data_IF_600510168198
#
_entry.id   IF_600510168198
#
_cell.length_a   1.000
_cell.length_b   1.000
_cell.length_c   1.000
_cell.angle_alpha   90.00
_cell.angle_beta   90.00
_cell.angle_gamma   90.00
#
_symmetry.space_group_name_H-M   'P 1'
#
loop_
_entity.id
_entity.type
_entity.pdbx_description
1 polymer ?
#
# COMPACT_ATOMS: atom_id res chain seq x y z
N UNK A 1 -36.39 -16.28 -15.04
CA UNK A 1 -37.39 -15.10 -14.83
C UNK A 1 -36.66 -14.04 -13.68
N UNK A 2 -35.51 -13.29 -14.31
CA UNK A 2 -34.57 -12.27 -13.72
C UNK A 2 -35.76 -11.42 -12.32
N UNK A 3 -35.07 -11.48 -11.33
CA UNK A 3 -35.63 -10.45 -10.39
C UNK A 3 -35.45 -8.83 -10.23
N UNK A 4 -33.99 -9.03 -10.37
CA UNK A 4 -33.33 -7.62 -10.22
C UNK A 4 -32.41 -7.54 -11.73
N UNK A 5 -32.41 -6.14 -12.06
CA UNK A 5 -31.50 -5.58 -13.19
C UNK A 5 -30.30 -4.88 -12.18
N UNK A 6 -29.53 -4.95 -12.47
CA UNK A 6 -27.96 -4.39 -12.39
C UNK A 6 -27.40 -3.57 -13.61
N UNK A 7 -27.68 -2.25 -12.67
CA UNK A 7 -27.39 -1.25 -13.61
C UNK A 7 -25.73 -0.21 -13.19
N UNK A 8 -24.62 -0.47 -13.89
CA UNK A 8 -23.96 0.19 -13.17
C UNK A 8 -22.95 0.31 -14.46
N UNK A 9 -21.79 1.47 -14.03
CA UNK A 9 -21.08 1.81 -14.99
C UNK A 9 -19.54 0.99 -15.48
N UNK A 10 -19.09 0.87 -16.50
CA UNK A 10 -18.23 -0.13 -16.80
C UNK A 10 -16.85 -0.16 -16.17
N UNK A 11 -16.36 0.58 -15.30
CA UNK A 11 -15.19 1.62 -14.67
C UNK A 11 -15.60 0.48 -13.42
N UNK A 12 -16.96 0.24 -13.16
CA UNK A 12 -16.99 -0.60 -11.39
C UNK A 12 -17.85 -1.97 -11.96
N UNK A 13 -17.04 -2.84 -13.14
CA UNK A 13 -17.52 -3.90 -13.08
C UNK A 13 -17.08 -4.95 -12.11
N UNK A 14 -16.30 -5.16 -11.48
CA UNK A 14 -15.71 -5.86 -11.05
C UNK A 14 -16.98 -6.01 -9.63
N UNK A 15 -17.22 -5.15 -8.73
CA UNK A 15 -17.69 -4.90 -7.97
C UNK A 15 -19.46 -4.95 -8.12
N UNK A 16 -19.95 -4.18 -8.79
CA UNK A 16 -21.04 -5.11 -9.61
C UNK A 16 -21.33 -6.53 -9.92
N UNK A 17 -19.90 -7.14 -10.88
CA UNK A 17 -20.45 -8.49 -10.48
C UNK A 17 -20.27 -9.06 -9.27
N UNK A 18 -19.58 -8.51 -8.30
CA UNK A 18 -19.35 -9.16 -7.07
C UNK A 18 -20.89 -9.25 -5.96
N UNK A 19 -21.58 -7.97 -6.39
CA UNK A 19 -22.83 -7.71 -6.14
C UNK A 19 -23.59 -9.02 -6.75
N UNK A 20 -23.70 -9.14 -7.29
CA UNK A 20 -24.51 -9.71 -8.36
C UNK A 20 -24.51 -11.74 -7.84
N UNK A 21 -23.15 -11.85 -7.83
CA UNK A 21 -22.58 -13.03 -7.41
C UNK A 21 -23.21 -13.31 -5.66
N UNK A 22 -23.46 -12.84 -4.95
CA UNK A 22 -23.91 -12.60 -3.71
C UNK A 22 -25.30 -12.71 -3.88
N UNK A 23 -25.98 -11.54 -4.37
CA UNK A 23 -27.58 -12.18 -4.71
C UNK A 23 -28.11 -13.18 -5.55
N UNK A 24 -27.15 -13.97 -6.18
CA UNK A 24 -27.35 -15.12 -7.21
C UNK A 24 -27.06 -16.68 -6.32
N UNK A 25 -26.14 -16.31 -4.77
CA UNK A 25 -25.87 -17.32 -4.21
C UNK A 25 -26.91 -17.36 -3.17
N UNK A 26 -27.80 -16.11 -2.89
CA UNK A 26 -28.84 -16.54 -2.15
C UNK A 26 -30.31 -16.38 -3.12
N UNK A 27 -30.11 -17.09 -4.23
CA UNK A 27 -31.18 -16.77 -4.64
C UNK A 27 -31.75 -16.08 -5.46
N UNK A 28 -31.46 -15.54 -6.04
CA UNK A 28 -32.17 -14.06 -6.39
C UNK A 28 -31.73 -13.89 -7.76
N UNK A 29 -32.40 -14.67 -8.96
CA UNK A 29 -31.63 -14.20 -10.11
C UNK A 29 -31.68 -13.01 -10.58
N UNK A 30 -30.45 -12.55 -11.15
CA UNK A 30 -29.98 -10.98 -11.68
C UNK A 30 -29.91 -10.90 -13.14
N UNK A 31 -30.17 -9.86 -13.91
CA UNK A 31 -29.55 -9.74 -15.04
C UNK A 31 -28.16 -8.64 -15.39
N UNK A 32 -27.62 -8.96 -15.84
CA UNK A 32 -26.26 -7.59 -15.69
C UNK A 32 -25.74 -7.89 -17.37
N UNK A 33 -25.36 -6.54 -17.53
CA UNK A 33 -24.62 -6.52 -18.87
C UNK A 33 -23.23 -6.47 -18.52
N UNK A 34 -22.29 -7.13 -19.72
CA UNK A 34 -22.44 -7.31 -21.04
C UNK A 34 -22.32 -9.46 -20.79
N UNK A 35 -22.70 -9.39 -19.52
CA UNK A 35 -23.03 -10.95 -19.37
C UNK A 35 -24.31 -11.76 -19.63
N UNK A 36 -25.02 -10.95 -19.67
CA UNK A 36 -26.31 -11.65 -19.46
C UNK A 36 -27.05 -11.16 -21.23
N UNK A 37 -26.24 -10.12 -21.80
CA UNK A 37 -26.52 -10.44 -23.36
C UNK A 37 -26.15 -11.42 -24.41
N UNK A 38 -26.55 -11.84 -24.68
CA UNK A 38 -26.48 -12.87 -26.22
C UNK A 38 -25.51 -12.72 -26.99
N UNK A 39 -24.47 -13.48 -27.70
CA UNK A 39 -23.57 -13.08 -28.52
C UNK A 39 -24.16 -12.88 -30.00
N UNK A 40 -23.56 -11.47 -30.70
CA UNK A 40 -25.17 -11.20 -31.96
C UNK A 40 -26.19 -10.46 -31.15
N UNK A 41 -26.60 -10.22 -30.65
CA UNK A 41 -27.89 -9.46 -29.83
C UNK A 41 -27.29 -8.05 -29.74
N UNK A 42 -29.14 -7.63 -29.77
CA UNK A 42 -28.72 -5.90 -29.89
C UNK A 42 -28.76 -5.09 -28.51
N UNK A 43 -28.40 -4.57 -27.96
CA UNK A 43 -28.06 -3.81 -26.49
C UNK A 43 -29.36 -3.00 -26.29
N UNK A 44 -29.87 -2.28 -27.41
CA UNK A 44 -31.04 -1.34 -27.59
C UNK A 44 -32.52 -2.10 -27.27
N UNK A 45 -32.13 -3.36 -27.91
CA UNK A 45 -33.18 -4.27 -27.67
C UNK A 45 -33.43 -4.74 -26.12
N UNK A 46 -32.26 -5.55 -25.97
CA UNK A 46 -32.09 -6.68 -24.46
C UNK A 46 -32.47 -6.07 -23.24
N UNK A 47 -31.39 -4.74 -23.18
CA UNK A 47 -31.45 -3.40 -22.07
C UNK A 47 -33.15 -3.73 -22.03
N UNK A 48 -33.90 -2.80 -22.65
CA UNK A 48 -35.16 -2.45 -22.27
C UNK A 48 -36.08 -3.99 -21.90
N UNK A 49 -35.69 -4.57 -22.26
CA UNK A 49 -36.52 -6.07 -22.32
C UNK A 49 -36.10 -6.39 -21.01
N UNK A 50 -35.03 -6.89 -20.64
CA UNK A 50 -34.87 -7.19 -18.91
C UNK A 50 -35.12 -6.72 -17.96
N UNK A 51 -35.24 -4.80 -17.93
CA UNK A 51 -35.26 -4.08 -17.18
C UNK A 51 -37.69 -4.22 -17.06
N UNK A 52 -37.99 -4.50 -18.19
CA UNK A 52 -39.02 -4.20 -18.50
C UNK A 52 -39.73 -6.06 -17.43
N UNK A 53 -38.62 -7.04 -17.61
CA UNK A 53 -38.98 -8.44 -17.13
C UNK A 53 -38.84 -8.79 -15.62
N UNK A 54 -37.57 -7.72 -15.42
CA UNK A 54 -37.80 -7.88 -13.60
C UNK A 54 -38.80 -6.91 -12.62
N UNK A 55 -38.64 -7.02 -11.54
CA UNK A 55 -39.03 -6.57 -10.22
C UNK A 55 -38.30 -5.46 -9.88
N UNK A 56 -37.11 -5.50 -9.61
CA UNK A 56 -36.18 -4.58 -8.90
C UNK A 56 -35.38 -4.14 -9.66
N UNK A 57 -35.10 -2.89 -9.79
CA UNK A 57 -33.87 -2.50 -10.40
C UNK A 57 -32.20 -1.73 -9.43
N UNK A 58 -31.29 -2.58 -9.41
CA UNK A 58 -30.52 -2.33 -8.38
C UNK A 58 -29.39 -1.16 -9.01
N UNK A 59 -29.21 -0.22 -8.52
CA UNK A 59 -28.17 1.20 -9.29
C UNK A 59 -27.09 0.90 -7.96
N UNK A 60 -26.18 0.16 -8.99
CA UNK A 60 -24.75 1.03 -8.49
C UNK A 60 -23.77 2.37 -8.72
N UNK A 61 -24.50 3.06 -7.36
CA UNK A 61 -23.95 4.21 -7.35
C UNK A 61 -22.26 4.28 -7.12
N UNK A 62 -21.84 5.14 -8.29
CA UNK A 62 -20.68 6.08 -8.20
C UNK A 62 -20.49 7.01 -9.02
N UNK A 63 -19.53 8.00 -8.93
CA UNK A 63 -19.56 9.31 -9.80
C UNK A 63 -19.50 8.94 -11.44
N UNK A 64 -18.60 7.94 -11.61
CA UNK A 64 -18.91 7.32 -13.21
C UNK A 64 -20.25 7.09 -13.58
N UNK A 65 -20.83 6.26 -12.72
CA UNK A 65 -22.37 5.69 -12.87
C UNK A 65 -23.42 7.29 -12.80
N UNK A 66 -22.85 8.02 -12.23
CA UNK A 66 -23.90 9.24 -12.12
C UNK A 66 -23.88 10.20 -13.43
N UNK A 67 -22.33 10.25 -13.82
CA UNK A 67 -21.95 10.55 -15.55
C UNK A 67 -21.98 9.76 -16.35
N UNK A 68 -22.58 8.25 -16.55
CA UNK A 68 -22.81 7.80 -17.73
C UNK A 68 -24.38 7.94 -18.12
N UNK A 69 -24.78 8.22 -19.32
CA UNK A 69 -25.80 8.60 -20.25
C UNK A 69 -26.55 7.26 -20.37
N UNK A 70 -25.91 6.21 -20.54
CA UNK A 70 -26.15 4.91 -20.33
C UNK A 70 -27.07 4.47 -18.85
N UNK A 71 -26.63 4.74 -17.95
CA UNK A 71 -26.88 4.25 -16.66
C UNK A 71 -27.92 5.49 -16.28
N UNK A 72 -28.04 6.80 -16.59
CA UNK A 72 -29.76 7.74 -16.51
C UNK A 72 -30.51 6.97 -17.56
N UNK A 73 -30.10 6.43 -18.41
CA UNK A 73 -31.32 5.91 -19.59
C UNK A 73 -32.02 4.63 -18.75
N UNK A 74 -31.24 3.45 -18.28
CA UNK A 74 -31.83 2.70 -17.67
C UNK A 74 -32.29 3.19 -16.10
N UNK A 75 -31.87 4.07 -15.64
CA UNK A 75 -32.87 4.41 -14.13
C UNK A 75 -33.92 5.16 -15.03
N UNK A 76 -33.65 6.35 -15.59
CA UNK A 76 -35.31 6.51 -15.90
C UNK A 76 -36.07 5.54 -16.74
N UNK A 77 -36.08 4.93 -16.80
CA UNK A 77 -36.58 3.92 -17.34
C UNK A 77 -37.30 2.28 -16.63
N UNK A 78 -36.38 2.79 -15.77
CA UNK A 78 -36.59 2.05 -14.46
C UNK A 78 -37.55 2.58 -13.47
N UNK A 79 -37.79 3.83 -13.26
CA UNK A 79 -38.80 5.16 -13.16
C UNK A 79 -39.85 4.77 -13.66
N UNK A 80 -39.75 4.76 -14.76
CA UNK A 80 -41.13 4.83 -15.74
C UNK A 80 -41.96 3.97 -15.81
N UNK A 81 -41.16 2.64 -15.31
CA UNK A 81 -41.91 1.55 -15.16
C UNK A 81 -41.71 1.10 -13.78
N UNK A 82 -42.02 1.72 -12.96
CA UNK A 82 -42.81 1.58 -11.40
C UNK A 82 -41.97 0.55 -10.71
N UNK A 83 -40.61 0.36 -11.36
CA UNK A 83 -39.52 -0.74 -10.58
C UNK A 83 -39.42 -0.37 -9.02
N UNK A 84 -39.01 -1.57 -8.03
CA UNK A 84 -38.62 -0.97 -6.75
C UNK A 84 -36.83 -0.64 -6.76
N UNK A 85 -36.48 0.42 -6.77
CA UNK A 85 -35.12 1.44 -6.85
C UNK A 85 -34.46 0.87 -5.32
N UNK A 86 -33.16 0.30 -5.99
CA UNK A 86 -32.02 -0.31 -5.25
C UNK A 86 -30.99 0.40 -5.23
N UNK A 87 -30.56 2.06 -4.68
CA UNK A 87 -29.47 2.65 -5.18
C UNK A 87 -28.64 2.15 -3.55
N UNK A 88 -27.05 1.32 -4.38
CA UNK A 88 -26.30 0.84 -3.37
C UNK A 88 -25.16 2.28 -3.76
N UNK A 89 -24.86 3.19 -2.73
CA UNK A 89 -23.24 3.69 -2.92
C UNK A 89 -22.25 2.47 -2.65
N UNK A 90 -21.53 2.86 -4.44
CA UNK A 90 -20.05 1.67 -4.22
C UNK A 90 -18.71 2.59 -4.00
N UNK A 91 -18.98 3.51 -3.71
CA UNK A 91 -18.06 4.40 -3.94
C UNK A 91 -18.36 5.67 -3.27
N UNK A 92 -17.33 6.38 -2.41
CA UNK A 92 -17.60 7.84 -1.47
C UNK A 92 -17.56 8.70 -2.46
N UNK A 93 -18.42 9.50 -2.85
CA UNK A 93 -18.70 10.44 -3.29
C UNK A 93 -19.93 11.50 -3.24
N UNK A 94 -20.34 12.76 -3.73
CA UNK A 94 -20.92 13.59 -3.44
C UNK A 94 -22.15 13.27 -4.49
N UNK A 95 -23.49 13.30 -4.37
CA UNK A 95 -24.27 12.91 -5.30
C UNK A 95 -24.78 14.38 -5.85
N UNK A 96 -24.68 14.65 -7.39
CA UNK A 96 -25.59 15.75 -7.77
C UNK A 96 -27.11 16.21 -7.07
N UNK A 97 -27.12 17.20 -7.14
CA UNK A 97 -28.67 17.62 -6.80
C UNK A 97 -30.05 17.26 -8.07
N UNK A 98 -29.13 17.04 -9.43
CA UNK A 98 -30.41 16.24 -10.39
C UNK A 98 -30.40 15.14 -10.14
N UNK A 99 -29.54 13.96 -9.29
CA UNK A 99 -29.57 12.44 -9.21
C UNK A 99 -30.20 12.28 -7.78
N UNK A 100 -30.03 13.35 -6.85
CA UNK A 100 -30.95 13.02 -5.78
C UNK A 100 -32.07 13.38 -5.81
N UNK A 101 -32.73 14.35 -6.77
CA UNK A 101 -33.89 14.21 -6.87
C UNK A 101 -34.32 13.04 -7.58
N UNK A 102 -33.72 12.60 -8.37
CA UNK A 102 -34.26 10.84 -9.46
C UNK A 102 -34.75 10.17 -8.05
N UNK A 103 -33.76 10.16 -6.78
CA UNK A 103 -33.82 8.95 -5.68
C UNK A 103 -34.54 9.65 -4.38
N UNK A 104 -35.35 10.82 -4.41
CA UNK A 104 -35.38 11.87 -3.48
C UNK A 104 -36.67 10.86 -2.06
N UNK A 105 -37.45 9.59 -2.81
CA UNK A 105 -38.04 8.86 -2.00
C UNK A 105 -37.56 7.29 -1.28
N UNK A 106 -35.91 7.65 -2.22
CA UNK A 106 -35.30 5.96 -2.26
C UNK A 106 -34.33 6.21 -0.94
N UNK A 107 -34.35 4.83 -0.02
CA UNK A 107 -33.59 4.92 0.68
C UNK A 107 -31.96 4.48 -0.06
N UNK A 108 -30.83 5.08 0.15
CA UNK A 108 -29.43 4.95 -0.54
C UNK A 108 -29.11 4.39 0.41
N UNK A 109 -28.61 3.15 -0.05
CA UNK A 109 -27.40 2.07 1.21
C UNK A 109 -26.30 2.02 0.81
N UNK A 110 -24.87 2.67 1.72
CA UNK A 110 -24.14 2.33 1.91
C UNK A 110 -23.26 2.01 1.95
N UNK A 111 -22.68 0.73 0.38
CA UNK A 111 -21.82 -0.17 0.81
C UNK A 111 -21.04 -0.41 0.78
N UNK A 112 -19.82 1.30 0.51
CA UNK A 112 -18.67 1.26 1.10
C UNK A 112 -18.23 1.34 2.68
N UNK A 113 -19.01 1.15 3.46
CA UNK A 113 -19.16 1.43 4.69
C UNK A 113 -19.74 -0.50 5.47
N UNK A 114 -20.51 -0.78 5.05
CA UNK A 114 -20.91 -1.94 5.43
C UNK A 114 -21.32 -3.10 4.04
N UNK A 115 -20.64 -3.46 3.32
CA UNK A 115 -20.98 -4.39 2.14
C UNK A 115 -21.92 -5.75 2.66
N UNK A 116 -21.51 -6.11 4.05
CA UNK A 116 -22.22 -7.28 3.83
C UNK A 116 -23.64 -7.26 5.29
N UNK A 117 -23.43 -6.07 5.84
CA UNK A 117 -25.07 -5.82 6.52
C UNK A 117 -25.83 -5.05 5.09
N UNK A 118 -25.43 -4.05 4.18
CA UNK A 118 -26.53 -3.66 2.72
C UNK A 118 -26.72 -4.73 2.33
N UNK A 119 -26.08 -6.07 1.81
CA UNK A 119 -26.31 -7.31 1.19
C UNK A 119 -27.50 -7.88 2.08
N UNK A 120 -27.40 -8.22 3.12
CA UNK A 120 -28.57 -8.81 4.34
C UNK A 120 -29.88 -7.69 4.23
N UNK A 121 -29.67 -6.78 3.98
CA UNK A 121 -30.55 -5.56 3.99
C UNK A 121 -31.48 -5.94 2.73
N UNK A 122 -30.62 -6.18 1.43
CA UNK A 122 -30.81 -6.17 0.30
C UNK A 122 -31.48 -7.46 -0.10
N UNK A 123 -31.33 -8.60 0.73
CA UNK A 123 -31.21 -9.66 0.21
C UNK A 123 -32.80 -9.93 1.13
N UNK A 124 -33.26 -9.41 2.05
CA UNK A 124 -34.19 -9.51 3.04
C UNK A 124 -35.55 -8.71 2.47
N UNK A 125 -35.19 -8.20 0.85
CA UNK A 125 -36.67 -7.33 0.59
C UNK A 125 -36.93 -8.32 -0.37
N UNK A 126 -36.42 -9.59 -0.35
CA UNK A 126 -37.10 -10.40 -1.88
C UNK A 126 -37.81 -12.05 -0.36
N UNK A 127 -39.19 -12.05 -0.30
CA UNK A 127 -39.21 -12.60 0.59
C UNK A 127 -38.84 -14.69 0.41
N UNK A 128 -39.03 -14.91 -0.77
CA UNK A 128 -38.67 -15.93 -1.25
C UNK A 128 -36.98 -16.42 -1.10
N UNK A 129 -36.20 -15.19 -0.60
CA UNK A 129 -35.11 -15.50 -1.05
C UNK A 129 -34.37 -16.50 -0.19
N UNK A 130 -34.22 -17.97 -0.20
CA UNK A 130 -33.35 -18.56 0.87
C UNK A 130 -32.13 -18.10 0.91
N UNK A 131 -32.19 -17.73 2.52
CA UNK A 131 -30.45 -16.79 2.54
C UNK A 131 -29.82 -18.29 2.57
N UNK A 132 -28.95 -17.95 1.90
CA UNK A 132 -27.56 -18.64 1.58
C UNK A 132 -27.60 -18.84 2.84
N UNK A 133 -26.70 -20.15 2.97
CA UNK A 133 -26.31 -20.94 3.79
C UNK A 133 -25.04 -19.71 4.16
N UNK A 134 -25.50 -18.90 5.49
CA UNK A 134 -24.57 -17.57 5.52
C UNK A 134 -23.12 -18.43 5.64
N UNK A 135 -22.37 -18.49 4.39
CA UNK A 135 -21.21 -19.11 5.53
C UNK A 135 -20.43 -18.92 6.84
N UNK A 136 -21.02 -19.48 7.74
CA UNK A 136 -20.49 -19.89 8.42
C UNK A 136 -19.43 -18.69 8.87
N UNK A 137 -19.81 -17.39 9.12
CA UNK A 137 -18.80 -16.56 9.13
C UNK A 137 -17.66 -17.46 9.73
N UNK A 138 -16.69 -17.90 9.22
CA UNK A 138 -15.20 -18.21 9.43
C UNK A 138 -15.11 -17.14 10.35
N UNK A 139 -15.54 -17.58 11.95
CA UNK A 139 -15.19 -16.12 12.93
C UNK A 139 -13.96 -15.59 13.15
N UNK A 140 -13.25 -15.93 12.24
CA UNK A 140 -11.96 -15.65 12.39
C UNK A 140 -11.87 -13.87 11.85
N UNK A 141 -11.35 -13.25 13.12
CA UNK A 141 -10.88 -11.64 12.73
C UNK A 141 -10.24 -11.54 11.44
N UNK A 142 -9.87 -10.52 11.56
CA UNK A 142 -8.71 -10.09 10.03
C UNK A 142 -7.48 -10.05 11.06
N UNK A 143 -7.41 -10.22 12.09
CA UNK A 143 -5.82 -10.94 12.97
C UNK A 143 -5.83 -12.32 13.13
N UNK A 144 -6.51 -12.75 13.46
CA UNK A 144 -6.65 -14.68 13.29
C UNK A 144 -6.08 -14.72 11.71
N UNK A 145 -6.65 -14.24 10.87
CA UNK A 145 -6.33 -14.40 9.11
C UNK A 145 -4.82 -13.92 8.89
N UNK A 146 -4.68 -12.98 9.43
CA UNK A 146 -2.85 -12.42 9.41
C UNK A 146 -2.40 -12.91 9.61
N UNK A 147 -2.26 -13.69 10.77
CA UNK A 147 -1.55 -14.57 12.07
C UNK A 147 -1.78 -15.57 11.13
N UNK A 148 -2.60 -16.56 10.58
CA UNK A 148 -2.57 -17.52 9.47
C UNK A 148 -1.75 -17.68 8.64
N UNK A 149 -1.65 -16.26 7.86
CA UNK A 149 -0.71 -15.92 6.60
C UNK A 149 0.61 -15.52 6.98
N UNK A 150 0.83 -15.51 8.66
CA UNK A 150 2.18 -15.26 8.74
C UNK A 150 2.94 -16.62 9.13
N UNK A 151 2.14 -17.11 9.10
CA UNK A 151 2.76 -18.96 9.68
C UNK A 151 2.74 -19.60 8.19
N UNK A 152 2.12 -19.35 7.48
CA UNK A 152 2.31 -19.72 6.05
C UNK A 152 2.96 -19.64 5.26
N UNK A 153 3.48 -18.03 5.46
CA UNK A 153 4.62 -17.36 4.81
C UNK A 153 6.06 -17.73 5.63
N UNK A 154 6.09 -17.75 6.89
CA UNK A 154 7.38 -18.68 7.83
C UNK A 154 7.87 -20.01 7.45
N UNK A 155 6.60 -20.65 7.17
CA UNK A 155 6.76 -21.90 6.40
C UNK A 155 7.49 -22.48 4.92
N UNK A 156 7.19 -20.96 4.38
CA UNK A 156 7.87 -21.34 2.94
C UNK A 156 6.28 -21.62 1.80
N UNK A 157 5.39 -20.97 2.52
CA UNK A 157 3.94 -21.63 1.79
C UNK A 157 3.04 -20.37 1.05
N UNK A 158 3.85 -19.71 0.36
CA UNK A 158 3.76 -18.06 -0.12
C UNK A 158 2.35 -17.98 -0.45
N UNK A 159 2.14 -18.63 -1.49
CA UNK A 159 0.68 -18.72 -1.91
C UNK A 159 -0.67 -18.93 -1.10
N UNK A 160 -0.37 -19.91 -0.06
CA UNK A 160 -1.59 -20.12 0.86
C UNK A 160 -1.33 -18.39 2.02
N UNK A 161 -0.31 -18.19 2.06
CA UNK A 161 -0.12 -17.06 2.62
C UNK A 161 -0.54 -15.57 2.10
N UNK A 162 -0.58 -15.72 0.79
CA UNK A 162 -1.13 -14.63 0.41
C UNK A 162 -2.71 -14.85 0.18
N UNK A 163 -2.96 -15.80 0.05
CA UNK A 163 -4.52 -16.33 0.68
C UNK A 163 -4.98 -15.67 1.80
N UNK A 164 -4.33 -15.80 2.85
CA UNK A 164 -4.73 -15.50 4.00
C UNK A 164 -4.57 -14.17 4.65
N UNK A 165 -3.42 -13.41 3.62
CA UNK A 165 -3.29 -12.00 3.88
C UNK A 165 -4.13 -11.19 3.09
N UNK A 166 -4.84 -11.91 2.05
CA UNK A 166 -6.09 -11.03 1.10
C UNK A 166 -7.15 -11.11 1.86
N UNK A 167 -7.96 -12.04 2.83
CA UNK A 167 -8.60 -12.27 3.52
C UNK A 167 -9.19 -11.35 4.93
N UNK A 168 -7.42 -11.30 5.29
CA UNK A 168 -7.19 -10.10 6.33
C UNK A 168 -7.54 -8.73 5.73
N UNK A 169 -6.41 -8.34 4.76
CA UNK A 169 -6.78 -6.93 4.15
C UNK A 169 -8.23 -6.73 4.02
N UNK A 170 -9.13 -7.77 3.27
CA UNK A 170 -10.38 -7.37 2.96
C UNK A 170 -11.20 -7.35 4.05
N UNK A 171 -10.58 -7.59 4.96
CA UNK A 171 -11.25 -7.11 6.47
C UNK A 171 -10.10 -5.59 7.08
N UNK A 172 -9.64 -5.08 6.54
CA UNK A 172 -9.10 -3.64 6.87
C UNK A 172 -7.85 -3.93 7.61
N UNK A 173 -7.25 -5.41 7.84
CA UNK A 173 -6.15 -5.30 8.15
C UNK A 173 -4.88 -4.56 7.55
N UNK A 174 -4.12 -3.26 8.33
CA UNK A 174 -3.08 -2.95 7.63
C UNK A 174 -2.10 -3.59 7.34
N UNK A 175 -1.43 -4.50 8.28
CA UNK A 175 -0.42 -5.00 8.18
C UNK A 175 -0.66 -5.77 7.31
N UNK A 176 -1.46 -6.88 6.73
CA UNK A 176 -2.02 -7.80 5.96
C UNK A 176 -1.80 -7.30 4.40
N UNK A 177 -1.88 -5.95 4.40
CA UNK A 177 -2.05 -4.83 3.46
C UNK A 177 -0.74 -4.98 2.79
N UNK A 178 0.35 -4.19 4.09
CA UNK A 178 1.44 -3.97 3.52
C UNK A 178 2.53 -5.29 3.00
N UNK A 179 2.04 -6.68 4.05
CA UNK A 179 2.67 -8.06 3.39
C UNK A 179 2.63 -8.30 2.05
N UNK A 180 0.86 -8.37 2.01
CA UNK A 180 0.59 -8.26 0.61
C UNK A 180 1.22 -7.34 -0.75
N UNK A 181 1.38 -5.92 -0.01
CA UNK A 181 2.60 -5.49 -1.02
C UNK A 181 3.59 -5.97 -1.14
N UNK A 182 4.10 -6.54 -0.35
CA UNK A 182 5.76 -7.27 -0.34
C UNK A 182 5.41 -8.38 -0.58
N UNK A 183 4.64 -9.45 -0.71
CA UNK A 183 4.40 -10.27 -1.82
C UNK A 183 4.30 -9.66 -3.53
N UNK A 184 3.91 -9.32 -3.99
CA UNK A 184 3.96 -8.69 -5.25
C UNK A 184 5.29 -7.90 -5.34
N UNK A 185 5.69 -7.17 -4.42
CA UNK A 185 6.99 -6.75 -5.13
C UNK A 185 8.08 -7.43 -5.27
N UNK A 186 8.47 -8.69 -4.42
CA UNK A 186 9.29 -9.34 -4.19
C UNK A 186 8.94 -11.41 -5.00
N UNK A 187 8.09 -11.32 -5.58
CA UNK A 187 7.86 -12.85 -5.94
C UNK A 187 7.24 -13.72 -5.00
N UNK A 188 6.76 -13.50 -3.89
CA UNK A 188 6.23 -14.25 -2.75
C UNK A 188 4.67 -15.03 -3.43
N UNK A 189 4.53 -16.11 -3.39
CA UNK A 189 3.41 -16.72 -3.64
C UNK A 189 2.15 -15.92 -4.97
N UNK A 190 3.00 -14.85 -5.80
CA UNK A 190 2.15 -14.16 -6.92
C UNK A 190 3.10 -13.83 -7.66
N UNK A 191 2.87 -13.76 -8.90
CA UNK A 191 3.41 -13.46 -9.58
C UNK A 191 4.51 -11.46 -9.44
N UNK A 192 5.65 -11.22 -9.82
CA UNK A 192 5.77 -9.75 -9.42
C UNK A 192 5.08 -8.55 -10.30
N UNK A 193 4.60 -7.68 -9.48
CA UNK A 193 3.82 -6.76 -10.27
C UNK A 193 3.95 -5.29 -9.03
N UNK A 194 4.68 -5.03 -9.50
CA UNK A 194 5.67 -3.38 -8.56
C UNK A 194 3.88 -2.72 -8.74
N UNK A 195 3.34 -2.37 -9.71
CA UNK A 195 2.11 -1.59 -9.53
C UNK A 195 1.32 -1.70 -8.61
N UNK A 196 0.97 -3.58 -8.67
CA UNK A 196 0.04 -4.44 -6.95
C UNK A 196 0.75 -3.75 -6.21
N UNK A 197 1.82 -4.20 -5.90
CA UNK A 197 2.67 -3.96 -4.31
C UNK A 197 2.50 -2.42 -4.42
N UNK A 198 2.48 -1.30 -5.10
CA UNK A 198 2.15 0.00 -4.90
C UNK A 198 0.92 0.46 -4.38
N UNK A 199 -0.52 -0.18 -5.49
CA UNK A 199 -1.46 -0.11 -4.84
C UNK A 199 -1.23 -0.61 -3.47
N UNK A 200 -1.11 -1.69 -2.73
CA UNK A 200 -1.31 -2.33 -1.57
C UNK A 200 -0.80 -1.66 0.05
N UNK A 201 0.49 -0.89 -0.72
CA UNK A 201 1.16 -0.27 0.80
C UNK A 201 0.49 1.02 0.55
N UNK A 202 0.24 1.84 -0.77
CA UNK A 202 -0.42 2.78 -0.44
C UNK A 202 -1.91 2.92 0.52
N UNK A 203 -3.22 1.45 -0.17
CA UNK A 203 -4.19 1.26 0.87
C UNK A 203 -3.17 1.02 2.60
N UNK A 204 -2.53 0.31 2.70
CA UNK A 204 -1.97 -0.06 4.58
C UNK A 204 -1.31 1.21 4.87
N UNK A 205 -0.50 2.22 4.08
CA UNK A 205 -0.09 3.66 4.49
C UNK A 205 -0.87 4.48 4.85
N UNK A 206 -2.23 4.53 4.09
CA UNK A 206 -3.19 5.73 4.42
C UNK A 206 -3.65 5.06 5.98
N UNK A 207 -4.11 3.81 6.45
CA UNK A 207 -4.43 3.34 7.36
C UNK A 207 -3.46 3.88 8.74
N UNK A 208 -2.40 4.51 8.29
CA UNK A 208 -1.16 5.32 9.02
C UNK A 208 0.01 3.61 9.10
N UNK A 209 0.16 2.40 8.68
CA UNK A 209 1.06 1.65 8.64
C UNK A 209 2.64 2.33 8.07
N UNK A 210 3.44 2.75 9.62
CA UNK A 210 5.06 2.93 9.27
C UNK A 210 5.34 2.29 8.03
N UNK A 211 5.37 1.01 7.71
CA UNK A 211 6.44 0.24 7.04
C UNK A 211 5.66 0.66 5.54
N UNK A 212 4.78 0.37 5.43
CA UNK A 212 3.92 0.32 4.05
C UNK A 212 4.04 2.11 3.88
N UNK A 213 4.30 3.07 4.82
CA UNK A 213 4.15 4.54 4.29
C UNK A 213 5.65 4.51 3.81
N UNK A 214 6.94 4.12 4.74
CA UNK A 214 8.39 3.78 4.32
C UNK A 214 8.53 3.30 2.84
N UNK A 215 8.34 1.83 2.56
CA UNK A 215 7.50 1.11 1.10
C UNK A 215 7.25 2.01 0.10
N UNK A 216 5.89 3.07 0.31
CA UNK A 216 5.75 3.74 -0.87
C UNK A 216 6.23 4.80 -0.76
N UNK A 217 7.04 5.33 0.02
CA UNK A 217 7.69 6.55 -0.24
C UNK A 217 9.18 5.96 -1.16
N UNK A 218 9.33 4.77 -0.77
CA UNK A 218 10.49 3.88 -1.72
C UNK A 218 10.08 4.06 -3.46
N UNK A 219 8.89 3.64 -3.20
CA UNK A 219 7.95 3.53 -4.45
C UNK A 219 8.10 4.99 -5.30
N UNK A 220 7.51 5.84 -4.67
CA UNK A 220 7.79 7.21 -5.79
C UNK A 220 9.20 7.58 -5.82
N UNK A 221 9.90 7.38 -4.51
CA UNK A 221 11.60 7.69 -4.53
C UNK A 221 12.11 7.53 -6.02
N UNK A 222 11.76 5.56 -6.25
CA UNK A 222 12.45 5.13 -6.85
C UNK A 222 11.70 4.69 -8.41
N UNK A 223 10.47 5.23 -8.88
CA UNK A 223 9.70 5.01 -9.39
C UNK A 223 9.32 3.41 -9.73
N UNK A 224 8.74 3.06 -8.79
CA UNK A 224 8.70 1.60 -8.57
C UNK A 224 7.23 1.60 -8.60
N UNK A 225 6.28 0.89 -9.51
CA UNK A 225 4.72 0.74 -9.94
C UNK A 225 3.91 2.42 -9.75
N UNK A 226 4.61 2.97 -9.47
CA UNK A 226 3.91 4.44 -9.67
C UNK A 226 4.79 5.75 -10.44
N UNK A 227 4.58 6.56 -10.63
CA UNK A 227 5.15 7.49 -11.62
C UNK A 227 6.01 8.33 -10.49
N UNK A 228 7.44 8.31 -11.00
CA UNK A 228 8.54 8.95 -9.83
C UNK A 228 7.99 10.03 -9.34
N UNK A 229 8.25 10.28 -8.05
CA UNK A 229 8.03 11.62 -7.74
C UNK A 229 8.88 11.86 -6.38
N UNK A 230 9.75 12.35 -6.03
CA UNK A 230 10.53 12.85 -4.90
C UNK A 230 9.96 13.19 -3.81
N UNK A 231 8.81 14.69 -4.44
CA UNK A 231 7.79 15.31 -3.47
C UNK A 231 7.21 14.30 -2.50
N UNK A 232 6.29 13.55 -3.25
CA UNK A 232 5.85 12.61 -2.24
C UNK A 232 6.40 11.49 -2.02
N UNK A 233 7.62 11.35 -2.57
CA UNK A 233 8.59 9.96 -1.38
C UNK A 233 8.67 10.84 -0.42
N UNK A 234 9.22 12.35 -0.01
CA UNK A 234 9.35 12.81 1.24
C UNK A 234 8.36 13.19 2.05
N UNK A 235 7.12 13.55 1.35
CA UNK A 235 5.68 13.46 2.69
C UNK A 235 5.46 11.92 2.86
N UNK A 236 5.94 11.10 2.20
CA UNK A 236 5.75 9.58 3.23
C UNK A 236 6.72 9.26 4.09
N UNK A 237 7.70 9.39 3.29
CA UNK A 237 9.25 9.15 4.21
C UNK A 237 8.80 9.90 5.55
N UNK A 238 8.69 11.64 5.61
CA UNK A 238 8.58 11.89 6.87
C UNK A 238 6.94 11.42 7.85
N UNK A 239 6.10 11.02 7.12
CA UNK A 239 4.83 10.87 7.84
C UNK A 239 5.56 9.17 8.85
N UNK A 240 6.49 8.11 7.76
CA UNK A 240 6.86 7.41 8.45
C UNK A 240 8.36 7.16 9.62
N UNK A 241 8.89 8.19 9.41
CA UNK A 241 10.04 9.06 10.20
C UNK A 241 9.64 9.26 11.39
N UNK A 242 8.22 10.11 11.01
CA UNK A 242 7.52 10.83 12.56
C UNK A 242 6.90 10.01 13.38
N UNK A 243 6.59 9.02 13.15
CA UNK A 243 6.21 7.36 13.65
C UNK A 243 7.40 6.43 14.13
N UNK A 244 8.57 7.26 14.01
CA UNK A 244 9.99 6.20 14.35
C UNK A 244 10.59 5.35 14.04
N UNK A 245 9.68 5.02 12.60
CA UNK A 245 10.33 4.30 11.55
C UNK A 245 11.90 4.25 11.00
N UNK A 246 12.50 3.74 11.36
CA UNK A 246 13.91 3.78 11.07
C UNK A 246 14.65 4.06 9.68
N UNK A 247 14.23 3.57 9.27
CA UNK A 247 14.97 3.40 7.83
C UNK A 247 14.21 5.01 6.96
N UNK A 248 12.52 5.35 7.33
CA UNK A 248 12.33 6.43 6.93
C UNK A 248 13.08 7.64 7.46
N UNK A 249 13.32 7.63 8.86
CA UNK A 249 14.58 8.70 9.06
C UNK A 249 15.52 8.68 8.67
N UNK A 250 16.05 7.63 8.54
CA UNK A 250 17.61 7.58 7.99
C UNK A 250 17.26 8.15 6.06
N UNK A 251 16.26 7.73 5.25
CA UNK A 251 16.03 8.07 3.66
C UNK A 251 15.27 9.22 3.86
N UNK A 252 14.74 9.99 5.27
CA UNK A 252 14.59 11.36 5.17
C UNK A 252 15.71 12.61 5.04
N UNK A 253 16.62 12.21 6.09
CA UNK A 253 17.82 12.45 6.10
C UNK A 253 18.58 12.56 5.27
N UNK A 254 18.68 12.15 4.05
CA UNK A 254 19.21 11.51 2.96
C UNK A 254 18.64 12.61 2.06
N UNK A 255 17.20 12.71 1.73
CA UNK A 255 16.51 13.93 1.09
C UNK A 255 17.20 15.26 1.58
N UNK A 256 16.72 15.51 2.80
CA UNK A 256 17.61 16.69 3.31
C UNK A 256 18.75 17.20 2.73
N UNK A 257 19.77 16.20 2.92
CA UNK A 257 21.38 16.14 2.79
C UNK A 257 21.02 16.41 1.06
N UNK A 258 20.82 15.92 0.28
CA UNK A 258 20.92 16.17 -0.87
C UNK A 258 20.11 16.86 -1.89
N UNK A 259 18.69 17.69 -1.53
CA UNK A 259 17.80 18.34 -1.78
C UNK A 259 16.99 17.13 -2.42
N UNK A 260 16.78 15.99 -2.17
CA UNK A 260 15.75 15.05 -3.40
C UNK A 260 14.21 15.30 -2.85
N UNK A 261 13.67 16.14 -3.97
CA UNK A 261 12.13 16.13 -3.44
C UNK A 261 11.71 17.77 -2.42
N UNK A 262 12.83 17.98 -1.68
CA UNK A 262 12.70 19.04 -0.23
C UNK A 262 13.69 19.68 -0.69
N UNK A 263 13.77 21.34 -0.39
CA UNK A 263 15.05 22.07 -0.14
C UNK A 263 16.34 21.26 0.35
N UNK A 264 17.49 21.42 0.22
CA UNK A 264 18.32 20.94 0.67
C UNK A 264 18.49 22.00 2.19
N UNK A 265 18.62 20.70 3.04
CA UNK A 265 19.29 21.67 4.56
C UNK A 265 19.45 20.54 5.28
N UNK A 266 21.14 20.82 5.65
CA UNK A 266 22.16 20.04 6.01
C UNK A 266 21.27 19.80 7.76
N UNK A 267 20.98 20.73 8.39
CA UNK A 267 20.30 21.02 10.13
C UNK A 267 19.01 20.07 9.97
N UNK A 268 18.09 20.04 9.03
CA UNK A 268 17.29 19.03 9.01
C UNK A 268 17.64 17.45 9.09
N UNK A 269 18.40 17.03 8.11
CA UNK A 269 19.40 16.12 7.85
C UNK A 269 19.75 15.82 9.25
N UNK A 270 20.61 16.63 9.67
CA UNK A 270 21.30 15.87 11.25
C UNK A 270 20.80 15.65 12.11
N UNK A 271 19.11 16.21 11.98
CA UNK A 271 18.19 16.06 13.56
C UNK A 271 17.56 14.38 13.12
N UNK A 272 17.43 14.32 11.76
CA UNK A 272 16.78 13.49 11.12
C UNK A 272 17.76 11.85 11.41
N UNK A 273 18.92 11.82 10.80
CA UNK A 273 19.93 11.28 11.12
C UNK A 273 20.06 10.74 12.52
N UNK A 274 20.17 12.06 13.62
CA UNK A 274 19.88 11.90 15.40
C UNK A 274 19.24 10.60 15.41
N UNK A 275 17.94 10.90 15.10
CA UNK A 275 17.27 10.00 15.46
C UNK A 275 17.04 8.54 15.10
N UNK A 276 17.62 8.38 13.93
CA UNK A 276 18.14 7.00 13.57
C UNK A 276 19.29 6.16 14.23
N UNK A 277 20.30 7.05 14.65
CA UNK A 277 21.47 6.63 15.22
C UNK A 277 21.17 6.50 16.39
N UNK A 278 19.66 7.02 17.48
CA UNK A 278 19.55 6.79 18.41
C UNK A 278 18.94 5.62 18.70
N UNK A 279 17.90 4.64 17.48
CA UNK A 279 17.85 3.66 17.36
C UNK A 279 19.22 2.31 16.50
N UNK A 280 20.06 2.88 16.75
CA UNK A 280 21.00 1.93 16.42
C UNK A 280 21.17 2.12 14.84
N UNK A 281 20.87 2.64 13.93
CA UNK A 281 21.26 2.40 12.75
C UNK A 281 22.39 3.28 12.38
N UNK A 282 22.87 2.19 11.50
CA UNK A 282 24.69 1.79 10.96
C UNK A 282 25.10 2.42 10.07
N UNK A 283 23.57 3.11 9.08
CA UNK A 283 24.15 3.78 7.81
C UNK A 283 23.87 5.62 8.18
N UNK A 284 22.76 5.50 9.21
CA UNK A 284 22.96 7.09 9.78
C UNK A 284 23.89 6.82 10.57
N UNK A 285 24.74 6.09 11.40
CA UNK A 285 25.91 6.29 12.00
C UNK A 285 27.23 7.01 11.09
N UNK A 286 27.16 6.11 10.38
CA UNK A 286 28.23 6.39 9.10
C UNK A 286 27.77 8.08 8.78
N UNK A 287 26.48 8.33 8.22
CA UNK A 287 26.19 9.80 7.44
C UNK A 287 26.39 10.97 8.75
N UNK A 288 25.98 10.67 9.56
CA UNK A 288 26.50 11.33 11.16
C UNK A 288 27.66 11.32 11.00
N UNK A 289 28.48 10.69 11.01
CA UNK A 289 29.71 11.22 11.39
C UNK A 289 30.23 11.56 10.22
N UNK A 290 30.03 11.33 8.42
CA UNK A 290 30.49 12.77 7.99
C UNK A 290 29.75 13.41 7.95
N UNK A 291 28.61 14.34 8.60
CA UNK A 291 28.19 15.17 9.15
C UNK A 291 29.36 16.40 9.73
N UNK A 292 29.85 15.41 10.68
CA UNK A 292 30.56 16.27 11.88
C UNK A 292 32.24 15.94 11.57
N UNK A 293 32.81 15.70 10.54
CA UNK A 293 33.46 15.34 10.07
C UNK A 293 33.80 16.75 9.03
N UNK A 294 32.99 16.66 8.06
CA UNK A 294 32.38 17.89 7.16
C UNK A 294 32.00 19.26 8.09
N UNK A 295 31.45 19.11 9.17
CA UNK A 295 31.12 19.81 9.85
C UNK A 295 29.54 21.10 9.08
N UNK A 296 29.05 19.67 8.04
CA UNK A 296 27.43 19.85 7.51
C UNK A 296 26.84 19.65 8.34
N UNK A 297 26.09 21.15 8.55
CA UNK A 297 24.98 20.30 9.07
C UNK A 297 24.66 20.74 10.94
N UNK A 298 26.44 20.73 11.28
CA UNK A 298 26.96 20.64 12.56
C UNK A 298 28.56 21.71 12.70
N UNK A 299 28.35 21.45 13.95
CA UNK A 299 30.11 22.06 14.03
C UNK A 299 30.68 21.17 13.67
N UNK A 300 31.84 21.35 13.12
CA UNK A 300 32.96 20.27 12.58
C UNK A 300 33.71 19.95 14.26
N UNK A 301 33.45 18.26 14.28
CA UNK A 301 34.25 17.50 15.26
C UNK A 301 34.31 16.33 14.81
N UNK A 302 35.71 16.03 14.61
CA UNK A 302 36.33 14.95 13.89
C UNK A 302 36.25 13.57 15.05
N UNK A 303 36.50 14.23 16.67
CA UNK A 303 36.31 12.99 17.91
C UNK A 303 35.02 12.23 17.36
N UNK A 304 33.96 12.78 17.55
CA UNK A 304 32.48 12.57 17.59
C UNK A 304 32.56 11.89 15.91
N UNK A 305 32.98 12.41 15.11
CA UNK A 305 32.98 11.58 14.11
C UNK A 305 33.51 10.25 13.87
N UNK A 306 34.55 9.66 14.72
CA UNK A 306 35.61 8.73 14.67
C UNK A 306 34.88 7.79 15.88
N UNK A 307 33.69 8.47 16.75
CA UNK A 307 33.09 7.27 17.37
C UNK A 307 31.65 7.05 16.79
N UNK A 308 31.22 7.67 15.86
CA UNK A 308 30.13 7.26 14.89
C UNK A 308 30.47 6.61 13.80
N UNK A 309 31.68 6.73 13.49
CA UNK A 309 32.27 5.49 12.27
C UNK A 309 32.54 4.06 13.04
N UNK A 310 33.26 4.38 14.53
CA UNK A 310 33.42 3.22 15.33
C UNK A 310 32.40 2.40 15.41
N UNK A 311 30.81 3.19 16.08
CA UNK A 311 30.12 2.58 16.41
C UNK A 311 28.95 1.50 15.03
N UNK A 312 29.35 2.59 13.66
CA UNK A 312 28.91 2.08 12.34
C UNK A 312 29.57 0.58 12.52
N UNK A 313 31.36 1.09 12.40
CA UNK A 313 32.06 -0.31 11.75
C UNK A 313 32.00 -1.89 12.78
N UNK A 314 31.52 -1.58 14.35
CA UNK A 314 31.69 -2.63 14.87
C UNK A 314 29.86 -3.32 14.84
N UNK A 315 29.23 -2.69 14.09
CA UNK A 315 27.85 -3.45 13.66
C UNK A 315 28.14 -3.89 12.16
N UNK A 316 29.48 -3.73 11.56
CA UNK A 316 29.44 -4.65 10.39
C UNK A 316 29.69 -3.95 8.99
N UNK A 317 29.48 -2.37 9.55
CA UNK A 317 29.62 -1.61 8.03
C UNK A 317 30.92 -1.18 7.48
N UNK A 318 30.81 -1.64 6.18
CA UNK A 318 32.40 -2.11 5.72
C UNK A 318 33.03 -0.55 5.12
N UNK A 319 32.07 0.51 5.10
CA UNK A 319 32.33 1.88 4.37
C UNK A 319 32.94 1.99 6.14
N UNK A 320 32.29 2.54 6.79
CA UNK A 320 32.76 3.24 7.83
C UNK A 320 34.23 2.41 9.14
N UNK A 321 34.32 0.75 8.81
CA UNK A 321 35.69 -0.36 8.96
C UNK A 321 36.12 0.15 7.89
N UNK A 322 36.27 0.78 6.65
CA UNK A 322 37.36 1.23 5.83
C UNK A 322 37.34 2.80 6.46
N UNK A 323 36.54 3.77 6.54
CA UNK A 323 37.11 5.15 7.62
C UNK A 323 37.57 5.28 8.58
N UNK A 324 36.89 3.95 9.72
CA UNK A 324 37.57 3.87 10.66
C UNK A 324 39.43 3.44 11.01
N UNK A 325 39.73 2.60 9.71
CA UNK A 325 40.97 2.88 9.21
C UNK A 325 41.49 3.84 9.28
N UNK A 326 41.10 4.21 8.25
CA UNK A 326 41.69 5.42 7.30
C UNK A 326 42.10 6.26 8.63
N UNK A 327 41.29 6.56 9.74
CA UNK A 327 41.23 7.29 10.85
C UNK A 327 42.56 7.30 12.05
N UNK A 328 42.75 5.39 11.96
CA UNK A 328 43.93 5.21 12.80
C UNK A 328 45.02 5.32 12.04
N UNK A 329 45.06 5.15 10.90
CA UNK A 329 46.01 5.19 9.59
C UNK A 329 47.08 6.66 9.77
N UNK A 330 46.15 7.49 9.68
CA UNK A 330 46.57 9.14 9.46
C UNK A 330 46.42 10.07 10.99
N UNK A 331 45.85 9.30 12.03
CA UNK A 331 45.75 9.99 13.53
C UNK A 331 44.42 11.51 13.21
N UNK A 332 43.41 11.42 12.68
CA UNK A 332 42.60 12.33 12.51
C UNK A 332 41.47 11.31 13.59
N UNK A 333 41.10 12.64 14.57
CA UNK A 333 40.05 12.54 15.98
C UNK A 333 41.07 11.30 16.64
N UNK A 334 41.70 10.36 16.45
CA UNK A 334 42.80 9.29 17.17
C UNK A 334 44.06 9.05 17.45
N UNK A 335 44.54 8.39 18.00
CA UNK A 335 46.71 8.86 17.91
C UNK A 335 46.45 7.39 16.49
N UNK A 336 47.62 7.92 16.34
CA UNK A 336 48.06 6.86 14.62
C UNK A 336 48.56 5.39 15.40
N UNK A 337 47.71 4.40 14.94
CA UNK A 337 47.54 3.37 15.07
C UNK A 337 47.57 2.38 13.69
N UNK A 338 48.81 2.10 13.32
CA UNK A 338 48.84 1.10 11.97
C UNK A 338 48.29 -0.21 12.65
N UNK A 339 48.49 -0.73 13.63
CA UNK A 339 47.82 -2.36 13.84
C UNK A 339 46.30 -2.16 13.88
N UNK A 340 45.67 -1.12 14.15
CA UNK A 340 44.50 -1.09 14.58
C UNK A 340 44.15 -0.85 13.16
N UNK A 341 44.09 -0.61 12.26
CA UNK A 341 43.97 0.09 10.71
C UNK A 341 44.48 -0.99 10.03
N UNK A 342 45.27 -1.55 10.05
CA UNK A 342 45.10 -2.83 9.86
C UNK A 342 44.31 -4.02 9.94
N UNK A 343 43.84 -3.93 10.85
CA UNK A 343 42.81 -4.68 11.53
C UNK A 343 41.53 -4.32 11.18
N UNK A 344 41.09 -2.99 10.89
CA UNK A 344 39.88 -2.47 10.29
C UNK A 344 39.83 -3.05 8.73
N UNK A 345 40.70 -2.18 7.77
CA UNK A 345 41.16 -2.65 6.79
C UNK A 345 40.61 -3.93 6.41
N UNK A 346 41.40 -4.72 7.15
CA UNK A 346 40.90 -6.49 6.98
C UNK A 346 39.39 -6.92 7.22
N UNK A 347 38.86 -6.55 7.72
CA UNK A 347 37.65 -6.91 8.15
C UNK A 347 36.71 -5.81 7.28
N UNK A 348 36.97 -4.53 6.84
CA UNK A 348 36.17 -4.44 5.33
C UNK A 348 36.84 -4.98 4.08
N UNK A 349 38.03 -5.43 3.95
CA UNK A 349 38.54 -6.39 3.04
C UNK A 349 37.60 -7.67 2.84
N UNK A 350 37.41 -8.45 4.40
CA UNK A 350 36.61 -9.68 3.68
C UNK A 350 35.18 -9.73 3.33
N UNK A 351 34.42 -8.10 3.31
CA UNK A 351 33.69 -8.02 2.76
C UNK A 351 33.25 -7.76 1.45
N UNK A 352 34.61 -7.60 0.99
CA UNK A 352 35.16 -7.39 -0.18
C UNK A 352 35.26 -5.74 -1.10
N UNK A 353 35.24 -5.06 0.24
CA UNK A 353 35.82 -3.51 -0.02
C UNK A 353 36.96 -3.33 -0.26
N UNK A 354 36.94 -2.80 -1.51
CA UNK A 354 38.22 -2.94 -2.96
C UNK A 354 39.04 -1.33 -2.22
N UNK A 355 38.41 -0.86 -1.78
CA UNK A 355 39.48 0.44 -1.24
C UNK A 355 40.18 -0.14 0.10
N UNK A 356 40.00 -0.99 1.02
CA UNK A 356 40.21 -1.39 1.94
C UNK A 356 41.46 -2.53 1.84
N UNK A 357 41.41 -3.13 0.69
CA UNK A 357 42.73 -4.55 0.04
C UNK A 357 43.68 -3.62 -0.67
N UNK A 358 42.94 -2.03 -1.23
CA UNK A 358 44.57 -1.32 -1.33
C UNK A 358 45.24 -0.79 -0.75
N UNK A 359 44.24 -0.06 0.80
CA UNK A 359 45.12 0.01 1.87
C UNK A 359 46.02 -0.90 2.29
N UNK A 360 45.80 -2.13 2.72
CA UNK A 360 46.23 -3.59 2.99
C UNK A 360 47.71 -3.79 2.41
N UNK A 361 47.80 -3.59 1.13
CA UNK A 361 49.20 -3.90 0.40
C UNK A 361 49.82 -2.58 0.83
N UNK A 362 49.36 -1.50 1.21
CA UNK A 362 50.14 -0.05 1.01
C UNK A 362 50.91 -0.45 2.79
N UNK A 363 49.86 -1.12 3.54
CA UNK A 363 50.69 -1.43 5.18
C UNK A 363 51.70 -2.58 5.53
N UNK A 364 52.20 -3.37 4.46
CA UNK A 364 52.89 -4.18 4.41
C UNK A 364 54.10 -4.07 4.19
#
# INVERSE_FOLDING_TARGET
MHKVFVSYSSREADRANEIVEQLEKAGIPCWIAPRDIAVGSNYTKDIPKAIRECTHFLLALSANAEASKWVNKELTRAINQEKCLIPLMIENFTISEGFEFLLEDVQIRNYCTDCQGVLQEVIGLFPNATPAPTPVPDKKTAEEYYQMGGKAYNSGQYEEAVGWYQKAADLGHKDAMCDLGYCYEFEKGVTKDLASAAKWYMKSANLGNAVAQCNLAYCYYAGNGVTKNLVEAVKWYKKAAEQGHIRAQYNLALCYQNGDGVAKDPLEAVKWYKKAVEQGDSDAQLNLGYCYEMGNGVKKDIHKAVELFRSSAEQGNAIAQYNLGICYKNGRGVAVDLAEAKKWFQKAADQGYENAKKQLATLQ
#
